data_IF_173488567655
#
_entry.id   IF_173488567655
#
_cell.length_a   1.000
_cell.length_b   1.000
_cell.length_c   1.000
_cell.angle_alpha   90.00
_cell.angle_beta   90.00
_cell.angle_gamma   90.00
#
_symmetry.space_group_name_H-M   'P 1'
#
loop_
_entity.id
_entity.type
_entity.pdbx_description
1 polymer ?
#
# COMPACT_ATOMS: atom_id res chain seq x y z
N UNK A 1 16.87 6.14 9.96
CA UNK A 1 15.62 5.30 10.01
C UNK A 1 16.67 4.01 9.48
N UNK A 2 17.29 4.02 8.79
CA UNK A 2 18.23 3.13 8.01
C UNK A 2 18.72 2.11 9.60
N UNK A 3 19.38 2.89 10.27
CA UNK A 3 20.19 1.92 11.20
C UNK A 3 19.05 1.27 12.46
N UNK A 4 17.83 1.89 12.56
CA UNK A 4 17.11 1.70 13.66
C UNK A 4 15.86 0.77 12.84
N UNK A 5 15.83 0.62 11.54
CA UNK A 5 14.73 -0.12 11.37
C UNK A 5 15.24 -0.46 9.97
N UNK A 6 16.57 -0.73 9.31
CA UNK A 6 17.33 -1.61 8.21
C UNK A 6 17.04 -1.24 6.55
N UNK A 7 16.33 -0.02 6.83
CA UNK A 7 15.41 0.37 5.33
C UNK A 7 15.69 2.15 5.16
N UNK A 8 15.85 2.46 3.75
CA UNK A 8 15.92 3.92 3.87
C UNK A 8 14.66 4.54 3.95
N UNK A 9 14.64 5.83 4.91
CA UNK A 9 13.08 6.32 4.79
C UNK A 9 12.68 6.96 3.19
N UNK A 10 11.89 6.45 2.82
CA UNK A 10 11.09 7.00 1.53
C UNK A 10 9.80 8.03 1.37
N UNK A 11 9.38 8.40 0.69
CA UNK A 11 8.18 9.10 0.62
C UNK A 11 7.02 8.03 0.71
N UNK A 12 7.45 7.03 0.29
CA UNK A 12 6.36 6.15 -0.11
C UNK A 12 5.13 5.25 1.04
N UNK A 13 5.69 5.00 1.98
CA UNK A 13 5.27 4.89 3.14
C UNK A 13 3.99 5.58 3.76
N UNK A 14 4.88 6.70 3.92
CA UNK A 14 3.75 8.25 3.82
C UNK A 14 2.58 8.53 3.03
N UNK A 15 2.27 8.22 1.80
CA UNK A 15 1.69 8.37 1.45
C UNK A 15 0.82 6.48 0.92
N UNK A 16 1.20 5.91 1.03
CA UNK A 16 0.80 4.59 1.76
C UNK A 16 -0.22 4.93 2.57
N UNK A 17 0.21 5.13 3.75
CA UNK A 17 -0.28 5.31 5.07
C UNK A 17 -1.61 6.67 4.70
N UNK A 18 -1.50 7.79 4.48
CA UNK A 18 -1.68 8.53 4.13
C UNK A 18 -3.46 7.91 2.93
N UNK A 19 -3.31 7.40 2.43
CA UNK A 19 -4.20 6.59 1.42
C UNK A 19 -4.87 5.31 2.11
N UNK A 20 -4.26 4.31 3.07
CA UNK A 20 -4.70 3.78 3.71
C UNK A 20 -5.99 4.23 4.84
N UNK A 21 -5.79 5.46 5.37
CA UNK A 21 -6.31 6.60 6.40
C UNK A 21 -7.55 6.73 5.66
N UNK A 22 -7.44 7.81 3.97
CA UNK A 22 -8.49 7.93 3.36
C UNK A 22 -9.75 6.83 2.68
N UNK A 23 -9.07 5.53 2.47
CA UNK A 23 -10.10 4.57 2.28
C UNK A 23 -10.93 3.86 3.31
N UNK A 24 -10.49 4.58 4.52
CA UNK A 24 -11.50 4.26 5.93
C UNK A 24 -12.58 5.62 5.98
N UNK A 25 -11.90 6.71 5.42
CA UNK A 25 -12.88 7.77 5.36
C UNK A 25 -14.31 7.77 4.33
N UNK A 26 -13.70 6.38 2.54
CA UNK A 26 -14.20 6.66 1.46
C UNK A 26 -14.38 5.55 1.37
N UNK A 27 -14.96 4.44 2.41
CA UNK A 27 -14.70 2.84 1.36
C UNK A 27 -15.27 2.60 0.38
N UNK A 28 -15.88 3.29 -0.25
CA UNK A 28 -16.04 2.88 -1.97
C UNK A 28 -15.06 2.74 -2.83
N UNK A 29 -14.01 3.66 -2.44
CA UNK A 29 -12.78 3.36 -3.34
C UNK A 29 -12.19 2.66 -2.99
N UNK A 30 -12.14 1.79 -2.16
CA UNK A 30 -11.50 0.32 -1.58
C UNK A 30 -12.20 -0.93 -2.17
N UNK A 31 -14.02 -0.70 -2.66
CA UNK A 31 -14.92 -1.87 -3.07
C UNK A 31 -14.81 -2.34 -4.25
N UNK A 32 -15.08 -3.46 -4.54
CA UNK A 32 -14.77 -3.86 -5.83
C UNK A 32 -16.24 -4.42 -6.42
N UNK A 33 -16.38 -4.75 -7.69
CA UNK A 33 -17.76 -4.58 -8.66
C UNK A 33 -17.59 -6.22 -8.36
N UNK A 34 -18.31 -7.15 -8.18
CA UNK A 34 -18.49 -8.24 -8.74
C UNK A 34 -19.91 -8.93 -9.48
N UNK A 35 -19.88 -8.86 -10.74
CA UNK A 35 -21.30 -8.81 -11.57
C UNK A 35 -22.12 -7.59 -10.97
N UNK A 36 -22.78 -7.75 -10.05
CA UNK A 36 -23.90 -7.02 -9.72
C UNK A 36 -23.90 -6.44 -8.15
N UNK A 37 -22.99 -6.81 -7.10
CA UNK A 37 -22.67 -6.78 -6.44
C UNK A 37 -21.64 -5.84 -6.36
N UNK A 38 -21.17 -4.60 -4.99
CA UNK A 38 -20.76 -4.15 -4.68
C UNK A 38 -19.80 -4.57 -2.99
N UNK A 39 -18.85 -4.94 -3.04
CA UNK A 39 -17.88 -6.35 -2.48
C UNK A 39 -16.96 -4.78 -1.50
N UNK A 40 -17.49 -4.39 -0.16
CA UNK A 40 -16.90 -3.64 0.49
C UNK A 40 -15.23 -4.37 1.12
N UNK A 41 -14.11 -3.86 1.17
CA UNK A 41 -13.46 -4.67 1.99
C UNK A 41 -12.60 -4.32 3.31
N UNK A 42 -12.76 -4.73 4.00
CA UNK A 42 -12.04 -4.33 5.35
C UNK A 42 -11.15 -4.20 5.74
N UNK A 43 -10.00 -4.29 5.13
CA UNK A 43 -8.32 -4.23 4.99
C UNK A 43 -7.90 -3.69 3.41
N UNK A 44 -6.74 -2.75 3.95
CA UNK A 44 -6.12 -2.26 2.69
C UNK A 44 -5.17 -2.45 2.21
N UNK A 45 -5.04 -3.06 1.21
CA UNK A 45 -4.48 -3.98 -0.12
C UNK A 45 -3.70 -2.92 -0.81
N UNK A 46 -2.40 -2.37 -1.06
CA UNK A 46 -2.12 -0.92 -2.16
C UNK A 46 -1.44 -1.83 -3.32
N UNK A 47 -1.17 -1.23 -4.35
CA UNK A 47 -0.95 -1.82 -5.31
C UNK A 47 0.19 -0.55 -5.41
N UNK A 48 1.77 -0.65 -5.86
CA UNK A 48 2.44 0.51 -6.06
C UNK A 48 3.09 0.15 -7.28
N UNK A 49 3.41 0.88 -8.10
CA UNK A 49 3.84 1.10 -9.03
C UNK A 49 5.38 1.52 -9.15
N UNK A 50 6.37 0.54 -9.67
CA UNK A 50 7.48 0.41 -9.50
C UNK A 50 8.07 0.39 -11.10
N UNK A 51 9.05 1.43 -11.54
CA UNK A 51 10.18 0.93 -12.63
C UNK A 51 11.32 0.53 -12.30
N UNK A 52 11.59 -0.54 -13.05
CA UNK A 52 12.75 -1.24 -12.99
C UNK A 52 13.68 -1.70 -14.56
N UNK A 53 14.64 -2.01 -14.29
CA UNK A 53 15.72 -2.14 -15.62
C UNK A 53 14.74 -3.20 -17.07
N UNK A 54 14.28 -3.53 -16.29
CA UNK A 54 13.12 -4.71 -17.09
C UNK A 54 11.72 -4.23 -17.22
N UNK A 55 11.42 -3.26 -16.82
CA UNK A 55 9.31 -2.49 -17.28
C UNK A 55 9.30 -2.16 -15.96
N UNK A 56 8.03 -1.78 -15.93
CA UNK A 56 7.14 -1.80 -14.86
C UNK A 56 6.69 -2.89 -14.25
N UNK A 57 7.13 -3.36 -12.68
CA UNK A 57 6.10 -4.06 -12.02
C UNK A 57 5.41 -3.50 -11.15
N UNK A 58 3.96 -3.85 -10.84
CA UNK A 58 3.13 -3.20 -9.39
C UNK A 58 3.13 -3.97 -8.35
N UNK A 59 4.08 -4.49 -7.29
CA UNK A 59 4.02 -5.38 -6.09
C UNK A 59 2.87 -4.55 -5.45
N UNK A 60 2.20 -5.68 -4.57
CA UNK A 60 1.30 -5.21 -3.61
C UNK A 60 1.76 -5.27 -2.25
N UNK A 61 1.65 -4.21 -1.25
CA UNK A 61 1.64 -4.51 -0.51
C UNK A 61 0.52 -4.56 0.71
N UNK A 62 -0.02 -5.61 0.95
CA UNK A 62 -0.79 -6.42 1.75
C UNK A 62 -1.10 -6.21 3.38
N UNK A 63 -2.21 -5.54 3.60
CA UNK A 63 -2.66 -5.63 5.44
C UNK A 63 -1.57 -3.70 5.01
N UNK A 64 -1.59 -2.74 4.18
CA UNK A 64 -0.75 -1.78 4.49
C UNK A 64 -1.64 -0.65 5.43
N UNK A 65 -2.72 -1.11 5.89
CA UNK A 65 -3.46 -0.07 6.92
C UNK A 65 -2.90 -0.64 8.90
N UNK A 66 -2.59 -2.02 8.94
CA UNK A 66 -1.75 -2.31 9.53
C UNK A 66 -0.55 -2.31 9.87
N UNK A 67 0.56 -2.43 8.83
CA UNK A 67 1.86 -2.13 8.57
C UNK A 67 2.21 -0.28 9.07
N UNK A 68 3.76 -0.86 9.96
CA UNK A 68 4.07 0.85 10.08
C UNK A 68 4.77 1.34 8.71
N UNK A 69 5.55 2.39 8.79
CA UNK A 69 6.10 3.18 7.76
C UNK A 69 7.35 2.32 7.44
N UNK A 70 7.70 1.54 8.38
CA UNK A 70 9.00 1.02 8.29
C UNK A 70 8.80 -0.41 7.91
N UNK A 71 7.80 -0.90 7.94
CA UNK A 71 7.14 -2.59 7.25
C UNK A 71 6.84 -2.17 6.00
N UNK A 72 6.26 -0.86 5.40
CA UNK A 72 5.86 -0.24 3.86
C UNK A 72 7.16 -0.17 3.22
N UNK A 73 8.13 0.60 3.70
CA UNK A 73 8.88 0.93 2.90
C UNK A 73 10.01 -0.57 3.06
N UNK A 74 9.81 -1.27 3.55
CA UNK A 74 10.73 -2.62 3.07
C UNK A 74 9.84 -3.68 1.92
N UNK A 75 8.50 -3.87 2.46
CA UNK A 75 7.86 -4.23 1.18
C UNK A 75 7.53 -3.89 0.12
N UNK A 76 7.69 -2.36 -0.09
CA UNK A 76 7.84 -2.01 -1.54
C UNK A 76 9.62 -1.95 -1.71
N UNK A 77 10.20 -2.04 -1.05
CA UNK A 77 12.13 -2.20 -1.72
C UNK A 77 12.43 -3.60 -2.02
N UNK A 78 11.72 -4.49 -2.05
CA UNK A 78 11.96 -5.98 -2.24
C UNK A 78 11.75 -6.61 -3.53
#
# INVERSE_FOLDING_TARGET
FEKKHGVKLGFMGFFTKAVTHALKEIPAVNAEIDVTDIIYKNFAHVGVAVGTDKGLVVPVVRDADQMSIAEIEKEIGR
#
